data_IF_356842988844
#
_entry.id   IF_356842988844
#
_cell.length_a   1.000
_cell.length_b   1.000
_cell.length_c   1.000
_cell.angle_alpha   90.00
_cell.angle_beta   90.00
_cell.angle_gamma   90.00
#
_symmetry.space_group_name_H-M   'P 1'
#
loop_
_entity.id
_entity.type
_entity.pdbx_description
1 polymer ?
#
# COMPACT_ATOMS: atom_id res chain seq x y z
N UNK A 1 -11.74 19.64 14.06
CA UNK A 1 -10.48 18.81 13.66
C UNK A 1 -10.19 17.83 14.58
N UNK A 2 -9.73 16.60 14.58
CA UNK A 2 -8.83 15.86 15.66
C UNK A 2 -8.03 15.11 14.80
N UNK A 3 -6.96 15.61 14.87
CA UNK A 3 -6.03 14.77 14.11
C UNK A 3 -5.80 13.15 14.89
N UNK A 4 -5.64 12.15 14.84
CA UNK A 4 -5.10 11.56 15.32
C UNK A 4 -3.84 11.18 14.83
N UNK A 5 -3.00 10.96 16.03
CA UNK A 5 -1.32 11.35 16.10
C UNK A 5 -0.54 10.28 15.06
N UNK A 6 -0.29 11.69 13.84
CA UNK A 6 1.48 10.81 12.93
C UNK A 6 0.45 9.68 12.04
N UNK A 7 -0.50 9.84 11.45
CA UNK A 7 -0.93 8.80 10.50
C UNK A 7 -0.88 10.12 9.21
N UNK A 8 -0.18 9.23 7.73
CA UNK A 8 0.01 10.05 6.88
C UNK A 8 0.24 8.63 5.50
N UNK A 9 -0.79 9.16 4.51
CA UNK A 9 -0.60 8.32 2.89
C UNK A 9 0.38 8.85 2.53
N UNK A 10 1.54 7.63 2.49
CA UNK A 10 3.15 8.43 1.95
C UNK A 10 3.00 7.83 0.33
N UNK A 11 1.83 7.15 -0.39
CA UNK A 11 1.92 6.76 -1.45
C UNK A 11 0.24 5.24 -2.00
N UNK A 12 0.01 5.63 -2.82
CA UNK A 12 -1.09 5.46 -3.20
C UNK A 12 -0.92 5.36 -4.98
N UNK A 13 -2.13 4.27 -5.65
CA UNK A 13 -1.47 3.70 -6.63
C UNK A 13 -3.32 3.28 -7.09
N UNK A 14 -3.73 3.58 -8.03
CA UNK A 14 -4.81 2.87 -8.30
C UNK A 14 -4.99 1.35 -9.26
N UNK A 15 -5.75 0.69 -8.32
CA UNK A 15 -5.52 -0.52 -9.19
C UNK A 15 -7.74 -1.47 -8.88
N UNK A 16 -7.20 -2.12 -9.87
CA UNK A 16 -8.46 -3.41 -9.15
C UNK A 16 -8.86 -4.27 -8.74
N UNK A 17 -9.63 -4.57 -7.83
CA UNK A 17 -9.80 -5.63 -7.13
C UNK A 17 -9.50 -6.72 -6.86
N UNK A 18 -8.93 -7.46 -8.40
CA UNK A 18 -8.96 -8.55 -8.56
C UNK A 18 -6.59 -8.17 -9.29
N UNK A 19 -6.80 -7.04 -9.08
CA UNK A 19 -5.50 -6.59 -9.92
C UNK A 19 -4.17 -7.05 -8.87
N UNK A 20 -2.84 -6.26 -9.71
CA UNK A 20 -1.74 -6.87 -8.91
C UNK A 20 -1.19 -5.03 -9.08
N UNK A 21 -0.08 -4.94 -7.87
CA UNK A 21 0.05 -3.69 -7.80
C UNK A 21 2.30 -3.84 -7.37
N UNK A 22 3.00 -2.87 -7.71
CA UNK A 22 4.24 -2.95 -7.68
C UNK A 22 4.90 -2.27 -5.96
N UNK A 23 5.39 -3.25 -5.54
CA UNK A 23 6.21 -2.07 -4.28
C UNK A 23 7.69 -2.15 -4.48
N UNK A 24 7.95 -1.04 -4.45
CA UNK A 24 9.59 -0.39 -5.08
C UNK A 24 10.38 -0.63 -3.26
N UNK A 25 11.25 -1.55 -3.69
CA UNK A 25 11.80 -1.22 -2.21
C UNK A 25 13.27 -0.27 -2.08
N UNK A 26 13.65 -0.63 -1.08
CA UNK A 26 15.18 0.76 -0.55
C UNK A 26 16.36 0.03 -1.47
N UNK A 27 15.96 -1.66 -1.87
CA UNK A 27 17.24 -2.17 -2.02
C UNK A 27 17.27 -2.37 -3.69
N UNK A 28 15.92 -1.59 -4.09
CA UNK A 28 15.90 -1.91 -6.13
C UNK A 28 15.10 -2.78 -6.60
N UNK A 29 14.57 -3.73 -5.20
CA UNK A 29 13.43 -5.18 -5.78
C UNK A 29 12.07 -4.08 -6.57
N UNK A 30 11.23 -4.51 -7.47
CA UNK A 30 9.98 -4.62 -7.17
C UNK A 30 8.98 -5.88 -6.58
N UNK A 31 8.45 -5.64 -5.55
CA UNK A 31 7.58 -7.34 -5.09
C UNK A 31 6.15 -7.09 -5.64
N UNK A 32 5.72 -7.73 -6.26
CA UNK A 32 4.41 -7.76 -6.61
C UNK A 32 3.22 -8.14 -5.27
N UNK A 33 2.39 -7.46 -5.06
CA UNK A 33 1.21 -7.58 -4.44
C UNK A 33 0.15 -7.32 -4.57
N UNK A 34 -0.79 -8.65 -4.56
CA UNK A 34 -2.48 -8.87 -5.02
C UNK A 34 -2.99 -8.56 -4.00
N UNK A 35 -4.04 -7.73 -5.19
CA UNK A 35 -4.99 -6.35 -4.39
C UNK A 35 -6.32 -7.30 -3.50
N UNK A 36 -6.22 -8.20 -4.07
CA UNK A 36 -7.10 -9.18 -3.12
C UNK A 36 -7.20 -9.74 -1.83
N UNK A 37 -5.82 -9.77 -1.46
CA UNK A 37 -5.44 -9.82 -0.32
C UNK A 37 -5.31 -9.48 0.77
N UNK A 38 -5.37 -7.99 0.43
CA UNK A 38 -5.61 -6.74 1.59
C UNK A 38 -6.92 -6.58 1.87
N UNK A 39 -6.46 -5.97 3.33
CA UNK A 39 -7.89 -5.68 3.62
C UNK A 39 -8.80 -4.28 3.37
N UNK A 40 -9.64 -4.60 3.40
CA UNK A 40 -10.75 -3.34 2.60
C UNK A 40 -11.26 -2.47 3.96
N UNK A 41 -10.94 -1.07 3.52
CA UNK A 41 -10.97 0.32 4.91
C UNK A 41 -12.64 0.28 4.52
N UNK A 42 -12.86 0.52 5.53
CA UNK A 42 -14.85 0.80 5.49
C UNK A 42 -15.28 1.98 4.58
N UNK A 43 -15.96 2.27 4.44
CA UNK A 43 -16.70 3.57 3.32
C UNK A 43 -16.98 4.48 4.93
N UNK A 44 -15.98 5.25 5.02
CA UNK A 44 -16.60 6.64 6.37
C UNK A 44 -16.58 7.51 5.74
N UNK A 45 -17.40 8.19 6.09
CA UNK A 45 -18.04 9.74 5.63
C UNK A 45 -17.02 10.58 5.58
N UNK A 46 -15.10 10.62 6.59
CA UNK A 46 -14.62 10.90 6.96
C UNK A 46 -13.26 10.29 7.01
N UNK A 47 -12.20 11.03 6.44
CA UNK A 47 -11.26 10.73 6.26
C UNK A 47 -10.48 9.99 6.45
N UNK A 48 -9.86 8.57 5.71
CA UNK A 48 -9.31 7.22 6.48
C UNK A 48 -8.59 7.55 7.63
N UNK A 49 -8.34 6.94 8.58
CA UNK A 49 -7.82 6.87 9.34
C UNK A 49 -7.28 5.89 9.44
N UNK A 50 -5.80 5.51 9.34
CA UNK A 50 -5.07 4.32 9.18
C UNK A 50 -5.03 3.25 10.18
N UNK A 51 -6.10 3.01 11.21
CA UNK A 51 -6.67 2.30 12.35
C UNK A 51 -6.91 0.89 11.76
N UNK A 52 -7.85 0.96 10.37
CA UNK A 52 -8.02 0.41 9.97
C UNK A 52 -6.84 -0.85 8.89
N UNK A 53 -6.15 -0.32 8.94
CA UNK A 53 -5.02 -1.46 7.86
C UNK A 53 -4.63 -2.23 8.64
N UNK A 54 -3.56 -2.86 7.63
CA UNK A 54 -2.34 -3.67 8.23
C UNK A 54 -1.34 -3.44 7.74
N UNK A 55 0.15 -4.15 9.08
CA UNK A 55 1.27 -3.43 8.52
C UNK A 55 1.83 -4.20 7.21
N UNK A 56 2.34 -3.26 6.36
CA UNK A 56 3.01 -4.15 4.64
C UNK A 56 3.80 -5.69 4.93
N UNK A 57 4.72 -6.03 6.09
CA UNK A 57 5.61 -6.66 6.71
C UNK A 57 4.45 -7.62 6.35
N UNK A 58 2.94 -7.90 6.85
CA UNK A 58 2.42 -8.73 6.89
C UNK A 58 2.02 -9.74 5.21
N UNK A 59 2.32 -8.62 4.21
CA UNK A 59 2.04 -8.87 2.94
C UNK A 59 3.27 -9.19 1.65
N UNK A 60 4.39 -8.56 2.67
CA UNK A 60 5.83 -8.74 1.34
C UNK A 60 6.41 -9.08 2.39
N UNK A 61 7.41 -9.94 2.00
CA UNK A 61 8.63 -10.56 2.55
C UNK A 61 9.70 -9.44 2.17
N UNK A 62 10.12 -8.81 3.26
CA UNK A 62 11.04 -7.77 3.02
C UNK A 62 12.48 -8.05 3.78
N UNK A 63 13.67 -7.94 3.19
CA UNK A 63 14.64 -7.98 3.92
C UNK A 63 15.26 -7.47 5.18
N UNK A 64 16.31 -7.96 5.68
CA UNK A 64 16.35 -6.52 7.15
C UNK A 64 17.02 -5.62 6.30
N UNK A 65 16.38 -4.03 6.65
CA UNK A 65 16.93 -2.92 6.83
C UNK A 65 16.21 -2.83 5.48
N UNK A 66 14.96 -3.48 4.72
CA UNK A 66 14.70 -3.54 3.71
C UNK A 66 13.61 -2.31 3.96
N UNK A 67 13.33 -1.22 3.13
CA UNK A 67 11.68 -0.01 3.43
C UNK A 67 11.29 -0.60 2.39
N UNK A 68 9.78 -0.05 2.30
CA UNK A 68 9.34 0.05 1.19
C UNK A 68 9.40 1.80 1.19
N UNK A 69 9.54 1.68 -0.69
CA UNK A 69 9.54 3.06 -0.75
C UNK A 69 8.52 3.89 -1.36
N UNK A 70 7.76 3.06 -2.03
CA UNK A 70 6.50 3.44 -3.03
C UNK A 70 5.52 2.34 -3.53
N UNK A 71 4.67 2.36 -3.93
CA UNK A 71 3.89 1.62 -4.93
C UNK A 71 3.67 2.15 -6.30
N UNK A 72 3.83 1.40 -7.14
CA UNK A 72 3.57 1.51 -8.81
C UNK A 72 2.34 0.85 -9.05
N UNK A 73 1.96 0.81 -9.85
CA UNK A 73 1.26 0.01 -11.11
C UNK A 73 1.73 -1.07 -11.61
N UNK A 74 1.17 -2.02 -12.32
CA UNK A 74 1.59 -2.52 -12.83
C UNK A 74 0.93 -2.53 -14.41
N UNK A 75 -0.12 -1.91 -14.61
CA UNK A 75 -0.70 -1.97 -15.84
C UNK A 75 -0.41 -1.36 -17.09
N UNK A 76 -0.17 -2.03 -17.63
CA UNK A 76 0.63 -1.29 -19.06
C UNK A 76 0.25 -0.52 -19.83
N UNK A 77 -0.91 0.09 -19.90
CA UNK A 77 -1.73 1.38 -20.01
C UNK A 77 -1.61 2.42 -19.45
N UNK A 78 -0.99 2.12 -18.19
CA UNK A 78 -0.04 3.45 -17.41
C UNK A 78 0.58 4.28 -17.93
N UNK A 79 -0.01 5.52 -18.04
CA UNK A 79 1.59 6.35 -18.47
C UNK A 79 2.44 6.21 -18.44
#
# INVERSE_FOLDING_TARGET
ARRTKHDVIVSAVAATARGDVGAVTSTGRLLRLSVIDLPQLPDTHAEPNLSGGAMISEFLNLEADEELICLTTLDEASP
#
